data_IF_615603249154
#
_entry.id   IF_615603249154
#
_cell.length_a   1.000
_cell.length_b   1.000
_cell.length_c   1.000
_cell.angle_alpha   90.00
_cell.angle_beta   90.00
_cell.angle_gamma   90.00
#
_symmetry.space_group_name_H-M   'P 1'
#
loop_
_entity.id
_entity.type
_entity.pdbx_description
1 polymer ?
#
# COMPACT_ATOMS: atom_id res chain seq x y z
N UNK A 1 33.17 34.70 -14.02
CA UNK A 1 32.75 33.13 -14.30
C UNK A 1 31.93 32.51 -13.69
N UNK A 2 30.25 32.03 -14.72
CA UNK A 2 29.18 31.70 -13.97
C UNK A 2 29.85 30.07 -13.03
N UNK A 3 29.30 30.09 -12.18
CA UNK A 3 29.31 28.65 -11.33
C UNK A 3 28.97 27.76 -11.93
N UNK A 4 29.55 26.32 -11.90
CA UNK A 4 29.49 24.87 -12.49
C UNK A 4 29.09 24.07 -11.22
N UNK A 5 28.04 23.27 -11.98
CA UNK A 5 28.56 22.00 -10.62
C UNK A 5 28.35 20.51 -12.00
N UNK A 6 28.64 19.25 -11.43
CA UNK A 6 28.74 18.07 -11.62
C UNK A 6 27.23 17.22 -11.99
N UNK A 7 26.96 17.14 -12.71
CA UNK A 7 25.29 16.53 -12.76
C UNK A 7 25.51 15.63 -12.24
N UNK A 8 24.95 14.70 -11.24
CA UNK A 8 24.79 13.30 -10.74
C UNK A 8 23.87 12.34 -11.14
N UNK A 9 23.15 12.69 -12.51
CA UNK A 9 22.79 11.90 -13.46
C UNK A 9 23.79 11.15 -14.60
N UNK A 10 24.17 12.16 -14.93
CA UNK A 10 25.45 12.11 -15.91
C UNK A 10 26.85 12.05 -15.89
N UNK A 11 27.08 12.60 -15.03
CA UNK A 11 28.38 13.17 -14.50
C UNK A 11 28.82 14.51 -15.36
N UNK A 12 28.18 15.16 -16.04
CA UNK A 12 28.61 16.19 -16.74
C UNK A 12 28.49 17.37 -16.52
N UNK A 13 29.37 18.67 -16.83
CA UNK A 13 29.65 19.95 -15.97
C UNK A 13 28.67 20.77 -16.72
N UNK A 14 27.62 21.19 -16.30
CA UNK A 14 26.85 22.10 -16.25
C UNK A 14 26.49 23.22 -15.41
N UNK A 15 25.88 24.19 -15.90
CA UNK A 15 25.86 25.69 -15.10
C UNK A 15 24.49 25.46 -14.07
N UNK A 16 25.07 26.11 -12.90
CA UNK A 16 23.97 26.27 -11.90
C UNK A 16 22.52 26.31 -12.11
N UNK A 17 22.30 27.42 -13.48
CA UNK A 17 21.16 28.43 -13.62
C UNK A 17 20.12 27.14 -14.20
N UNK A 18 20.86 25.77 -14.44
CA UNK A 18 20.07 25.01 -14.84
C UNK A 18 19.10 23.75 -14.20
N UNK A 19 18.06 24.06 -13.86
CA UNK A 19 16.83 23.09 -13.47
C UNK A 19 16.87 21.37 -13.65
N UNK A 20 17.06 21.12 -14.78
CA UNK A 20 17.75 20.23 -15.70
C UNK A 20 18.73 20.19 -16.35
N UNK A 21 19.53 19.07 -16.29
CA UNK A 21 20.41 18.65 -17.25
C UNK A 21 20.33 18.64 -18.69
N UNK A 22 20.81 19.57 -19.44
CA UNK A 22 20.55 19.82 -20.87
C UNK A 22 21.16 18.89 -21.12
N UNK A 23 21.88 17.32 -21.35
CA UNK A 23 22.54 16.24 -21.64
C UNK A 23 21.95 15.11 -21.32
N UNK A 24 21.19 15.06 -20.33
CA UNK A 24 20.51 13.63 -20.17
C UNK A 24 19.16 13.83 -19.45
N UNK A 25 18.63 15.37 -18.80
CA UNK A 25 17.55 15.49 -18.84
C UNK A 25 17.07 15.20 -17.35
N UNK A 26 18.25 14.93 -16.36
CA UNK A 26 18.48 14.65 -14.64
C UNK A 26 17.28 15.86 -14.20
N UNK A 27 16.75 15.87 -13.34
CA UNK A 27 15.96 17.27 -12.36
C UNK A 27 17.08 17.13 -11.01
N UNK A 28 17.52 18.60 -11.02
CA UNK A 28 18.13 19.30 -10.13
C UNK A 28 17.27 19.55 -9.05
N UNK A 29 16.09 19.67 -9.07
CA UNK A 29 15.18 20.07 -7.70
C UNK A 29 14.67 18.61 -7.28
N UNK A 30 14.75 18.46 -5.96
CA UNK A 30 14.29 17.11 -5.73
C UNK A 30 12.84 17.29 -5.56
N UNK A 31 12.47 16.74 -6.74
CA UNK A 31 10.49 16.57 -6.55
C UNK A 31 10.41 15.52 -5.42
N UNK A 32 9.89 16.29 -4.81
CA UNK A 32 9.31 15.90 -3.53
C UNK A 32 8.65 14.37 -3.62
N UNK A 33 8.79 13.37 -4.17
CA UNK A 33 7.98 12.17 -4.68
C UNK A 33 7.36 11.24 -3.60
N UNK A 34 8.04 11.31 -2.15
CA UNK A 34 8.08 11.16 -1.27
C UNK A 34 6.07 10.72 -1.13
N UNK A 35 5.66 12.11 -1.12
CA UNK A 35 4.37 12.52 -0.92
C UNK A 35 3.76 11.23 -1.91
N UNK A 36 4.25 11.27 -3.06
CA UNK A 36 2.82 10.45 -3.92
C UNK A 36 3.10 9.14 -3.74
N UNK A 37 4.67 8.46 -3.39
CA UNK A 37 4.84 7.05 -3.24
C UNK A 37 4.10 6.65 -2.13
N UNK A 38 3.81 7.58 -0.41
CA UNK A 38 3.29 7.82 0.49
C UNK A 38 1.95 7.33 0.28
N UNK A 39 1.10 8.10 -0.80
CA UNK A 39 0.29 7.85 -1.33
C UNK A 39 -0.23 6.53 -1.79
N UNK A 40 0.28 6.31 -2.68
CA UNK A 40 0.37 4.68 -3.27
C UNK A 40 0.85 3.92 -1.72
N UNK A 41 1.66 3.82 -1.38
CA UNK A 41 1.15 2.48 -0.22
C UNK A 41 0.55 2.76 0.77
N UNK A 42 -0.01 3.92 1.41
CA UNK A 42 -1.61 4.12 2.14
C UNK A 42 -2.56 3.83 1.55
N UNK A 43 -2.88 3.34 0.30
CA UNK A 43 -4.26 3.17 -0.74
C UNK A 43 -3.77 1.41 -1.03
N UNK A 44 -2.43 0.89 -0.72
CA UNK A 44 -2.53 -0.40 -0.88
C UNK A 44 -2.78 -1.15 0.30
N UNK A 45 -1.98 -0.42 1.33
CA UNK A 45 -2.60 -0.84 2.98
C UNK A 45 -3.98 -1.10 3.25
N UNK A 46 -4.63 -0.03 2.41
CA UNK A 46 -6.29 0.04 3.15
C UNK A 46 -6.85 -1.09 2.40
N UNK A 47 -6.72 -1.40 0.86
CA UNK A 47 -6.93 -2.89 -0.25
C UNK A 47 -6.75 -3.96 0.82
N UNK A 48 -5.51 -4.11 1.55
CA UNK A 48 -4.64 -5.30 2.37
C UNK A 48 -6.03 -5.60 3.23
N UNK A 49 -6.00 -4.42 4.38
CA UNK A 49 -7.25 -4.55 5.58
C UNK A 49 -8.57 -4.42 5.39
N UNK A 50 -9.43 -4.21 3.56
CA UNK A 50 -10.46 -4.32 3.40
C UNK A 50 -10.28 -5.52 3.32
N UNK A 51 -9.52 -6.30 2.46
CA UNK A 51 -9.88 -7.63 2.49
C UNK A 51 -9.72 -8.92 3.60
N UNK A 52 -8.84 -8.49 4.75
CA UNK A 52 -8.53 -9.25 5.66
C UNK A 52 -9.53 -8.87 6.55
N UNK A 53 -10.22 -7.70 6.39
CA UNK A 53 -11.64 -7.53 7.61
C UNK A 53 -13.09 -8.35 6.66
N UNK A 54 -12.70 -8.26 5.65
CA UNK A 54 -14.52 -9.05 5.00
C UNK A 54 -13.65 -10.70 5.53
N UNK A 55 -12.57 -11.23 4.98
CA UNK A 55 -12.28 -12.47 5.67
C UNK A 55 -12.36 -12.83 6.93
N UNK A 56 -12.25 -11.64 8.11
CA UNK A 56 -12.84 -12.01 9.48
C UNK A 56 -14.51 -11.92 9.56
N UNK A 57 -14.75 -11.12 9.15
CA UNK A 57 -16.56 -11.15 9.01
C UNK A 57 -16.90 -12.44 8.50
N UNK A 58 -16.68 -12.63 7.58
CA UNK A 58 -17.16 -14.43 7.00
C UNK A 58 -16.93 -15.28 7.74
N UNK A 59 -15.41 -15.36 8.37
CA UNK A 59 -15.34 -16.43 9.48
C UNK A 59 -16.44 -16.45 10.57
N UNK A 60 -16.80 -15.36 11.13
CA UNK A 60 -17.38 -14.45 12.14
C UNK A 60 -18.81 -16.00 12.16
N UNK A 61 -19.40 -15.33 10.87
CA UNK A 61 -20.47 -15.85 10.28
C UNK A 61 -20.55 -17.25 10.19
N UNK A 62 -19.54 -18.17 10.04
CA UNK A 62 -19.29 -19.62 9.85
C UNK A 62 -19.39 -20.14 11.43
N UNK A 63 -18.79 -19.21 12.25
CA UNK A 63 -18.88 -19.76 13.04
C UNK A 63 -20.32 -19.67 13.75
N UNK A 64 -20.74 -18.62 13.80
CA UNK A 64 -21.93 -18.53 14.20
C UNK A 64 -23.08 -19.49 13.51
N UNK A 65 -22.79 -20.03 11.79
CA UNK A 65 -23.48 -20.81 11.24
C UNK A 65 -23.38 -22.26 12.20
N UNK A 66 -22.10 -22.33 12.83
CA UNK A 66 -22.17 -23.70 12.95
C UNK A 66 -22.15 -23.86 14.37
N UNK A 67 -22.49 -22.70 15.53
CA UNK A 67 -22.89 -22.89 16.53
C UNK A 67 -24.52 -23.25 16.72
N UNK A 68 -25.43 -22.78 15.67
CA UNK A 68 -26.39 -22.80 15.15
C UNK A 68 -26.89 -24.37 15.02
N UNK A 69 -25.88 -25.11 14.22
CA UNK A 69 -25.85 -26.72 13.89
C UNK A 69 -25.64 -27.29 14.49
N UNK A 70 -24.71 -27.06 16.00
CA UNK A 70 -24.10 -27.82 17.43
C UNK A 70 -25.67 -27.67 17.75
N UNK A 71 -26.37 -26.58 18.04
CA UNK A 71 -27.80 -26.48 19.14
C UNK A 71 -28.73 -27.33 18.62
N UNK A 72 -28.69 -27.29 17.10
CA UNK A 72 -29.94 -28.03 16.54
C UNK A 72 -30.00 -30.05 17.14
N UNK A 73 -28.48 -30.23 16.56
CA UNK A 73 -28.06 -31.50 16.79
C UNK A 73 -28.32 -31.91 18.22
N UNK A 74 -28.23 -31.24 19.42
CA UNK A 74 -27.73 -31.54 20.66
C UNK A 74 -29.48 -31.28 21.23
N UNK A 75 -30.49 -30.67 20.76
CA UNK A 75 -31.54 -30.92 21.01
C UNK A 75 -32.41 -31.67 19.86
N UNK A 76 -31.64 -32.44 18.80
CA UNK A 76 -32.30 -33.45 18.06
C UNK A 76 -31.71 -34.49 19.37
N UNK A 77 -30.75 -34.85 19.81
CA UNK A 77 -30.20 -35.63 20.66
C UNK A 77 -30.64 -35.67 21.91
N UNK A 78 -31.48 -34.77 22.18
CA UNK A 78 -31.84 -34.56 23.82
C UNK A 78 -33.59 -35.25 23.44
N UNK A 79 -33.94 -34.83 22.13
CA UNK A 79 -35.44 -35.64 22.40
C UNK A 79 -35.51 -37.33 21.83
N UNK A 80 -34.67 -37.43 21.93
CA UNK A 80 -34.66 -38.94 21.22
C UNK A 80 -34.24 -39.88 22.50
N UNK A 81 -34.23 -39.25 23.83
CA UNK A 81 -33.71 -39.82 24.91
C UNK A 81 -35.19 -40.22 25.70
#
# INVERSE_FOLDING_TARGET
>A
MKPVTVCRGCGRTIDNDFIYCPWCGYSRVASDDSASLEAVFNQLEQLQNDSRNRQISEMEKQLDDLVHELDAIVLSAELHK
#
